data_IF_594242072562
#
_entry.id   IF_594242072562
#
_cell.length_a   1.000
_cell.length_b   1.000
_cell.length_c   1.000
_cell.angle_alpha   90.00
_cell.angle_beta   90.00
_cell.angle_gamma   90.00
#
_symmetry.space_group_name_H-M   'P 1'
#
loop_
_entity.id
_entity.type
_entity.pdbx_description
1 polymer ?
#
# COMPACT_ATOMS: atom_id res chain seq x y z
N UNK A 1 -62.57 35.98 15.37
CA UNK A 1 -61.13 36.51 14.61
C UNK A 1 -60.34 35.49 15.20
N UNK A 2 -59.51 34.77 14.19
CA UNK A 2 -58.87 33.20 14.31
C UNK A 2 -58.61 32.37 13.38
N UNK A 3 -57.55 32.95 12.72
CA UNK A 3 -57.18 32.27 11.24
C UNK A 3 -56.21 30.92 11.13
N UNK A 4 -56.57 30.03 11.30
CA UNK A 4 -55.06 29.07 11.42
C UNK A 4 -55.08 29.13 10.23
N UNK A 5 -53.90 29.21 9.64
CA UNK A 5 -52.99 28.95 8.23
C UNK A 5 -52.12 27.69 8.63
N UNK A 6 -52.77 26.80 7.51
CA UNK A 6 -51.79 25.70 7.43
C UNK A 6 -51.06 25.93 6.53
N UNK A 7 -49.39 25.54 6.93
CA UNK A 7 -48.49 25.69 5.96
C UNK A 7 -48.91 24.07 5.94
N UNK A 8 -48.48 24.26 4.64
CA UNK A 8 -48.55 22.88 3.35
C UNK A 8 -47.23 22.68 3.20
N UNK A 9 -46.76 21.12 3.75
CA UNK A 9 -45.38 20.90 3.41
C UNK A 9 -44.96 20.78 2.36
N UNK A 10 -43.66 21.82 2.33
CA UNK A 10 -43.24 21.54 0.81
C UNK A 10 -42.20 20.92 0.52
N UNK A 11 -42.05 19.69 1.17
CA UNK A 11 -41.50 18.59 1.12
C UNK A 11 -42.29 17.44 -0.08
N UNK A 12 -43.40 17.70 -0.12
CA UNK A 12 -44.13 16.81 -0.47
C UNK A 12 -44.58 16.98 -2.29
N UNK A 13 -44.47 18.15 -1.97
CA UNK A 13 -45.07 18.87 -3.87
C UNK A 13 -43.04 18.49 -4.48
N UNK A 14 -42.10 18.66 -3.78
CA UNK A 14 -40.62 18.76 -4.21
C UNK A 14 -40.29 17.16 -4.73
N UNK A 15 -41.11 15.70 -4.15
CA UNK A 15 -40.93 14.75 -4.66
C UNK A 15 -41.61 14.61 -5.79
N UNK A 16 -42.58 15.13 -6.31
CA UNK A 16 -43.51 14.90 -7.46
C UNK A 16 -42.75 14.85 -8.96
N UNK A 17 -42.06 16.47 -8.69
CA UNK A 17 -41.57 16.69 -9.93
C UNK A 17 -40.06 16.10 -10.28
N UNK A 18 -39.15 15.70 -9.35
CA UNK A 18 -38.24 14.70 -9.31
C UNK A 18 -38.58 13.45 -9.94
N UNK A 19 -39.59 13.27 -9.76
CA UNK A 19 -40.22 11.21 -9.86
C UNK A 19 -40.75 11.75 -11.31
N UNK A 20 -40.99 13.01 -12.01
CA UNK A 20 -41.61 13.02 -13.73
C UNK A 20 -40.06 13.19 -14.27
N UNK A 21 -39.23 14.12 -14.02
CA UNK A 21 -38.45 14.36 -14.41
C UNK A 21 -37.11 12.75 -14.95
N UNK A 22 -37.18 11.60 -13.36
CA UNK A 22 -36.28 10.00 -13.55
C UNK A 22 -37.70 9.49 -14.52
N UNK A 23 -38.99 9.83 -14.97
CA UNK A 23 -39.62 8.81 -15.77
C UNK A 23 -39.07 9.16 -17.56
N UNK A 24 -38.52 10.34 -17.43
CA UNK A 24 -37.99 11.26 -18.91
C UNK A 24 -36.44 10.58 -19.14
N UNK A 25 -35.70 10.04 -18.53
CA UNK A 25 -34.15 9.78 -18.87
C UNK A 25 -33.76 11.29 -18.61
N UNK A 26 -33.94 12.39 -18.25
CA UNK A 26 -33.28 13.25 -18.13
C UNK A 26 -32.02 13.32 -17.37
N UNK A 27 -31.44 13.92 -18.21
CA UNK A 27 -29.73 13.96 -17.89
C UNK A 27 -29.41 14.86 -16.92
N UNK A 28 -28.79 14.79 -16.02
CA UNK A 28 -28.19 15.80 -15.15
C UNK A 28 -26.70 16.36 -15.81
N UNK A 29 -26.49 17.75 -15.22
CA UNK A 29 -25.48 18.01 -16.01
C UNK A 29 -24.41 18.54 -14.46
N UNK A 30 -23.50 17.44 -14.55
CA UNK A 30 -22.42 17.73 -13.39
C UNK A 30 -21.07 18.37 -14.00
N UNK A 31 -20.98 19.50 -12.96
CA UNK A 31 -19.53 20.18 -13.49
C UNK A 31 -18.86 19.93 -12.34
N UNK A 32 -17.13 19.51 -12.87
CA UNK A 32 -16.79 19.25 -11.87
C UNK A 32 -15.64 20.23 -11.68
N UNK A 33 -15.10 21.57 -10.58
CA UNK A 33 -13.78 22.33 -10.81
C UNK A 33 -12.78 21.10 -10.29
N UNK A 34 -11.58 21.43 -11.45
CA UNK A 34 -10.19 20.88 -10.99
C UNK A 34 -9.37 21.54 -10.04
N UNK A 35 -8.45 21.03 -9.23
CA UNK A 35 -7.26 21.83 -8.80
C UNK A 35 -6.16 22.60 -9.76
N UNK A 36 -6.62 22.65 -11.25
CA UNK A 36 -5.64 22.72 -11.80
C UNK A 36 -6.85 24.27 -12.34
N UNK A 37 -7.79 24.76 -11.50
CA UNK A 37 -8.49 25.74 -11.94
C UNK A 37 -10.00 25.47 -13.09
N UNK A 38 -9.22 24.54 -13.89
CA UNK A 38 -10.67 24.09 -15.06
C UNK A 38 -11.43 23.24 -14.47
N UNK A 39 -12.56 22.85 -15.54
CA UNK A 39 -13.99 22.81 -15.32
C UNK A 39 -14.47 21.72 -16.00
N UNK A 40 -14.75 20.78 -15.27
CA UNK A 40 -15.00 19.23 -16.37
C UNK A 40 -17.13 19.29 -16.53
N UNK A 41 -17.55 18.93 -17.59
CA UNK A 41 -18.62 18.68 -17.35
C UNK A 41 -18.80 17.40 -17.58
N UNK A 42 -19.77 16.52 -16.84
CA UNK A 42 -20.46 14.97 -16.91
C UNK A 42 -21.52 14.88 -17.07
N UNK A 43 -22.59 14.09 -18.45
CA UNK A 43 -23.88 14.68 -18.59
C UNK A 43 -24.54 12.91 -17.64
N UNK A 44 -25.07 12.94 -16.40
CA UNK A 44 -25.03 11.91 -15.71
C UNK A 44 -26.88 11.40 -15.63
N UNK A 45 -27.02 10.16 -15.16
CA UNK A 45 -28.31 9.80 -14.37
C UNK A 45 -28.68 10.62 -13.69
N UNK A 46 -30.08 10.84 -12.96
CA UNK A 46 -30.15 11.00 -11.48
C UNK A 46 -30.02 9.93 -10.75
N UNK A 47 -30.00 8.41 -10.69
CA UNK A 47 -29.68 7.88 -10.36
C UNK A 47 -28.14 7.39 -10.37
N UNK A 48 -27.38 7.56 -10.91
CA UNK A 48 -26.03 7.69 -11.16
C UNK A 48 -25.41 8.11 -9.64
N UNK A 49 -24.26 7.46 -8.76
CA UNK A 49 -23.68 7.85 -7.71
C UNK A 49 -22.75 8.50 -7.86
N UNK A 50 -22.16 9.13 -6.73
CA UNK A 50 -20.75 10.06 -6.25
C UNK A 50 -19.98 8.98 -7.36
N UNK A 51 -19.49 7.68 -6.61
CA UNK A 51 -18.70 6.45 -7.53
C UNK A 51 -18.74 6.50 -9.16
N UNK A 52 -20.08 6.86 -9.48
CA UNK A 52 -19.95 6.83 -11.15
C UNK A 52 -19.33 7.61 -11.52
N UNK A 53 -19.49 9.48 -11.22
CA UNK A 53 -18.71 10.27 -11.47
C UNK A 53 -17.70 9.93 -11.24
N UNK A 54 -17.04 9.49 -10.38
CA UNK A 54 -15.77 9.40 -9.84
C UNK A 54 -15.33 8.85 -11.18
N UNK A 55 -15.40 7.11 -11.40
CA UNK A 55 -15.35 6.52 -12.61
C UNK A 55 -15.28 7.37 -13.65
N UNK A 56 -15.79 8.29 -14.25
CA UNK A 56 -16.35 9.25 -15.65
C UNK A 56 -14.38 10.17 -14.80
N UNK A 57 -14.21 10.36 -14.27
CA UNK A 57 -12.86 11.42 -14.03
C UNK A 57 -11.96 10.39 -13.88
N UNK A 58 -11.78 9.77 -13.20
CA UNK A 58 -11.10 8.18 -13.37
C UNK A 58 -10.35 7.87 -15.01
N UNK A 59 -10.89 8.04 -15.54
CA UNK A 59 -11.13 7.16 -16.95
C UNK A 59 -10.52 8.04 -17.85
N UNK A 60 -11.28 9.94 -17.61
CA UNK A 60 -10.75 10.68 -18.47
C UNK A 60 -8.91 11.28 -18.20
N UNK A 61 -8.70 11.21 -16.05
CA UNK A 61 -7.86 11.84 -16.27
C UNK A 61 -6.66 10.63 -15.99
N UNK A 62 -6.51 9.62 -15.96
CA UNK A 62 -5.83 8.17 -15.66
C UNK A 62 -5.36 8.39 -13.98
N UNK A 63 -6.49 8.28 -13.51
CA UNK A 63 -6.31 8.78 -11.89
C UNK A 63 -7.26 7.02 -11.12
N UNK A 64 -6.36 6.86 -10.38
CA UNK A 64 -7.56 5.94 -9.22
C UNK A 64 -8.89 6.72 -8.67
N UNK A 65 -10.09 6.08 -8.29
CA UNK A 65 -11.20 6.43 -8.30
C UNK A 65 -10.98 6.83 -6.87
N UNK A 66 -10.27 6.13 -6.15
CA UNK A 66 -10.03 6.33 -4.74
C UNK A 66 -8.80 7.79 -4.00
N UNK A 67 -8.34 8.47 -5.26
CA UNK A 67 -7.94 9.61 -5.01
C UNK A 67 -8.11 10.71 -5.14
N UNK A 68 -9.92 10.35 -5.55
CA UNK A 68 -10.95 11.46 -5.59
C UNK A 68 -11.79 11.31 -4.64
N UNK A 69 -11.58 12.45 -4.18
CA UNK A 69 -12.71 13.40 -3.13
C UNK A 69 -13.77 14.46 -3.94
N UNK A 70 -15.35 14.36 -4.21
CA UNK A 70 -16.02 15.28 -4.85
C UNK A 70 -16.33 15.79 -3.26
N UNK A 71 -16.55 17.46 -3.42
CA UNK A 71 -17.20 18.09 -2.34
C UNK A 71 -18.14 19.02 -3.48
N UNK A 72 -19.61 19.11 -2.07
CA UNK A 72 -20.60 20.29 -3.40
C UNK A 72 -20.55 21.28 -1.41
N UNK A 73 -20.06 22.42 -2.04
CA UNK A 73 -19.48 23.55 -1.05
C UNK A 73 -18.39 22.83 -0.38
N UNK A 74 -18.59 22.84 1.22
CA UNK A 74 -17.58 22.37 2.20
C UNK A 74 -17.86 20.78 2.50
N UNK A 75 -18.93 20.19 1.84
CA UNK A 75 -19.20 18.81 1.92
C UNK A 75 -18.35 17.92 1.30
N UNK A 76 -17.54 16.82 1.93
CA UNK A 76 -17.54 15.78 0.93
C UNK A 76 -18.38 14.96 1.04
N UNK A 77 -18.61 14.32 -0.43
CA UNK A 77 -19.86 13.53 -0.95
C UNK A 77 -19.80 12.04 -0.65
N UNK A 78 -19.83 10.90 0.19
CA UNK A 78 -20.11 9.58 0.17
C UNK A 78 -20.21 9.02 -1.42
N UNK A 79 -19.54 7.92 -1.30
CA UNK A 79 -19.62 7.27 -2.54
C UNK A 79 -20.98 6.85 -3.47
N UNK A 80 -21.69 6.72 -2.36
CA UNK A 80 -23.30 5.50 -2.60
C UNK A 80 -24.31 7.21 -2.53
N UNK A 81 -23.92 8.22 -2.26
CA UNK A 81 -24.86 9.22 -2.77
C UNK A 81 -25.64 9.12 -4.34
N UNK A 82 -26.36 9.47 -4.70
CA UNK A 82 -27.05 9.59 -6.33
C UNK A 82 -26.87 11.17 -6.43
N UNK A 83 -26.33 11.30 -7.64
CA UNK A 83 -26.32 12.80 -8.44
C UNK A 83 -27.74 13.45 -8.10
N UNK A 84 -28.75 12.69 -8.43
CA UNK A 84 -30.53 13.12 -7.79
C UNK A 84 -30.66 14.05 -6.69
N UNK A 85 -29.99 13.30 -5.45
CA UNK A 85 -29.64 13.75 -3.84
C UNK A 85 -29.09 15.21 -4.36
N UNK A 86 -28.15 15.56 -5.29
CA UNK A 86 -27.69 16.57 -5.22
C UNK A 86 -27.98 17.63 -6.10
N UNK A 87 -28.98 17.52 -7.11
CA UNK A 87 -29.25 18.70 -7.48
C UNK A 87 -29.72 19.81 -7.10
N UNK A 88 -29.24 21.31 -7.33
CA UNK A 88 -29.71 22.38 -6.90
C UNK A 88 -31.62 22.65 -6.82
N UNK A 89 -31.67 22.62 -5.56
CA UNK A 89 -33.41 22.52 -5.89
C UNK A 89 -34.11 23.82 -6.15
N UNK A 90 -33.38 24.41 -6.78
CA UNK A 90 -34.03 25.72 -7.96
C UNK A 90 -34.81 25.73 -9.08
N UNK A 91 -35.25 25.96 -9.60
CA UNK A 91 -36.07 25.46 -10.73
C UNK A 91 -35.40 25.86 -11.90
N UNK A 92 -34.28 26.28 -11.87
CA UNK A 92 -33.68 27.04 -13.03
C UNK A 92 -32.96 25.83 -13.78
N UNK A 93 -32.87 24.73 -13.59
CA UNK A 93 -32.04 23.44 -14.66
C UNK A 93 -30.85 23.64 -14.03
N UNK A 94 -29.91 24.09 -13.35
CA UNK A 94 -28.52 24.63 -13.36
C UNK A 94 -27.77 23.44 -12.53
N UNK A 95 -27.10 22.95 -13.35
CA UNK A 95 -25.60 21.81 -12.74
C UNK A 95 -25.33 21.75 -11.57
N UNK A 96 -25.05 20.65 -11.24
CA UNK A 96 -24.39 20.44 -10.26
C UNK A 96 -22.90 21.21 -9.89
N UNK A 97 -22.28 21.43 -8.88
CA UNK A 97 -21.64 22.12 -9.13
C UNK A 97 -20.53 21.80 -8.06
N UNK A 98 -19.46 20.81 -8.10
CA UNK A 98 -18.82 19.67 -7.68
C UNK A 98 -17.38 20.56 -7.42
N UNK A 99 -16.21 19.84 -6.32
CA UNK A 99 -14.59 20.74 -6.77
C UNK A 99 -14.56 19.17 -6.28
N UNK A 100 -13.44 18.62 -7.08
CA UNK A 100 -12.54 17.69 -7.12
C UNK A 100 -10.81 17.84 -5.81
N UNK A 101 -10.77 17.30 -4.83
CA UNK A 101 -9.78 17.17 -3.59
C UNK A 101 -9.14 15.65 -4.42
N UNK A 102 -7.58 16.44 -4.25
CA UNK A 102 -6.93 15.17 -4.53
C UNK A 102 -6.69 15.30 -2.99
N UNK A 103 -6.49 13.80 -2.42
CA UNK A 103 -6.18 13.04 -1.31
C UNK A 103 -4.47 12.77 -1.34
N UNK A 104 -3.65 13.50 -0.08
CA UNK A 104 -2.86 13.25 0.51
C UNK A 104 -3.34 12.19 1.71
N UNK A 105 -3.01 10.92 1.67
CA UNK A 105 -3.78 10.49 2.74
C UNK A 105 -2.53 10.36 3.93
N UNK A 106 -2.26 10.86 4.74
CA UNK A 106 -1.53 10.97 6.74
C UNK A 106 -2.35 10.64 7.56
N UNK A 107 -2.70 9.16 8.06
CA UNK A 107 -3.40 8.59 9.38
C UNK A 107 -2.27 9.64 10.24
N UNK A 108 -3.56 10.50 11.56
CA UNK A 108 -3.07 10.78 12.40
C UNK A 108 -2.06 9.81 13.16
N UNK A 109 -1.01 10.14 13.93
CA UNK A 109 -0.18 9.40 14.64
C UNK A 109 -0.72 8.21 16.15
N UNK A 110 -2.11 9.16 16.35
CA UNK A 110 -3.10 8.64 17.46
C UNK A 110 -3.79 7.46 17.35
N UNK A 111 -4.25 6.84 16.36
CA UNK A 111 -5.63 6.20 16.20
C UNK A 111 -5.35 5.35 14.63
N UNK A 112 -4.06 4.32 14.65
CA UNK A 112 -4.14 2.90 13.76
C UNK A 112 -4.44 1.86 14.86
N UNK A 113 -5.64 1.25 14.34
CA UNK A 113 -6.12 0.12 15.26
C UNK A 113 -6.11 -1.19 14.42
N UNK A 114 -5.97 -2.28 14.96
CA UNK A 114 -5.95 -3.70 14.29
C UNK A 114 -7.32 -4.66 14.57
N UNK A 115 -7.53 -5.41 13.93
CA UNK A 115 -8.58 -6.45 13.97
C UNK A 115 -7.86 -7.82 12.94
N UNK A 116 -7.89 -9.14 14.11
CA UNK A 116 -7.57 -9.92 13.44
C UNK A 116 -8.22 -10.96 13.71
N UNK A 117 -8.40 -12.11 12.71
CA UNK A 117 -9.55 -13.48 12.32
C UNK A 117 -8.25 -14.15 12.44
N UNK A 118 -8.79 -15.35 12.70
CA UNK A 118 -7.93 -16.79 13.10
C UNK A 118 -8.81 -17.56 12.85
N UNK A 119 -8.35 -18.73 12.29
CA UNK A 119 -9.04 -20.17 11.80
C UNK A 119 -8.22 -21.26 11.52
N UNK A 120 -8.98 -22.61 11.56
CA UNK A 120 -7.90 -23.55 10.82
C UNK A 120 -7.11 -23.17 9.52
N UNK A 121 -6.11 -24.29 9.51
CA UNK A 121 -4.98 -24.22 8.49
C UNK A 121 -5.62 -24.14 7.23
N UNK A 122 -5.17 -23.06 6.18
CA UNK A 122 -5.36 -23.58 4.94
C UNK A 122 -7.03 -22.50 4.47
N UNK A 123 -7.63 -22.66 6.18
CA UNK A 123 -9.13 -22.00 5.88
C UNK A 123 -9.42 -20.14 5.59
N UNK A 124 -8.33 -19.82 4.79
CA UNK A 124 -8.02 -18.36 4.31
C UNK A 124 -9.59 -17.93 3.55
N UNK A 125 -9.97 -17.99 2.85
CA UNK A 125 -11.45 -17.72 3.00
C UNK A 125 -12.28 -17.54 4.33
N UNK A 126 -12.59 -18.23 5.00
CA UNK A 126 -13.14 -18.09 6.36
C UNK A 126 -12.75 -17.07 6.90
N UNK A 127 -11.26 -17.19 7.06
CA UNK A 127 -10.74 -16.11 7.80
C UNK A 127 -10.95 -14.53 7.49
N UNK A 128 -10.53 -14.34 6.31
CA UNK A 128 -10.72 -12.72 5.61
C UNK A 128 -12.57 -12.85 5.31
N UNK A 129 -12.98 -13.29 5.49
CA UNK A 129 -14.50 -13.29 5.37
C UNK A 129 -14.97 -12.62 6.98
N UNK A 130 -14.20 -13.69 8.21
CA UNK A 130 -14.86 -13.04 9.49
C UNK A 130 -13.76 -12.06 9.71
N UNK A 131 -12.92 -11.39 8.96
CA UNK A 131 -12.08 -10.31 9.08
C UNK A 131 -13.16 -9.26 8.37
N UNK A 132 -13.22 -9.50 7.68
CA UNK A 132 -14.22 -8.19 6.87
C UNK A 132 -15.29 -8.06 7.44
N UNK A 133 -16.08 -8.94 8.45
CA UNK A 133 -17.53 -8.62 9.02
C UNK A 133 -16.72 -8.20 10.40
N UNK A 134 -15.64 -8.11 10.72
CA UNK A 134 -15.56 -7.39 12.31
C UNK A 134 -15.03 -6.02 11.87
N UNK A 135 -14.47 -5.66 10.71
CA UNK A 135 -14.10 -4.40 10.01
C UNK A 135 -15.76 -3.64 10.02
N UNK A 136 -16.82 -4.20 9.47
CA UNK A 136 -17.93 -3.62 9.38
C UNK A 136 -18.60 -3.52 10.67
N UNK A 137 -18.60 -4.39 11.61
CA UNK A 137 -18.80 -4.07 13.05
C UNK A 137 -18.03 -3.27 13.76
N UNK A 138 -16.83 -2.58 13.53
CA UNK A 138 -16.36 -1.97 13.99
C UNK A 138 -16.57 -0.51 14.04
N UNK A 139 -17.45 -0.35 12.30
CA UNK A 139 -17.61 0.88 11.48
C UNK A 139 -16.72 1.32 10.73
N UNK A 140 -15.50 0.61 10.36
CA UNK A 140 -14.83 1.01 9.22
C UNK A 140 -15.32 1.53 7.99
N UNK A 141 -15.06 2.11 7.40
CA UNK A 141 -15.43 2.74 6.01
C UNK A 141 -14.48 2.49 4.77
N UNK A 142 -15.26 2.89 3.81
CA UNK A 142 -14.32 2.79 2.79
C UNK A 142 -13.77 3.81 2.90
N UNK A 143 -11.91 3.39 2.28
CA UNK A 143 -10.82 4.34 2.64
C UNK A 143 -10.11 4.13 3.87
N UNK A 144 -10.83 3.36 4.66
CA UNK A 144 -10.32 3.83 6.16
C UNK A 144 -9.42 2.06 6.41
N UNK A 145 -9.18 1.49 5.82
CA UNK A 145 -8.43 0.57 5.69
C UNK A 145 -7.13 0.28 5.44
N UNK A 146 -5.97 0.39 6.00
CA UNK A 146 -4.62 0.62 5.43
C UNK A 146 -4.10 -0.55 4.92
N UNK A 147 -3.74 -1.34 5.41
CA UNK A 147 -3.41 -2.58 4.78
C UNK A 147 -3.88 -3.90 5.48
N UNK A 148 -3.97 -5.00 4.98
CA UNK A 148 -4.42 -6.45 5.43
C UNK A 148 -3.20 -7.31 4.77
N UNK A 149 -2.82 -8.11 6.22
CA UNK A 149 -1.68 -9.40 6.14
C UNK A 149 -2.27 -10.28 6.53
N UNK A 150 -1.71 -11.44 5.95
CA UNK A 150 -1.56 -13.07 5.71
C UNK A 150 -0.69 -13.65 6.32
N UNK A 151 -1.19 -14.34 7.65
CA UNK A 151 0.37 -15.01 7.92
C UNK A 151 -0.08 -16.41 8.70
N UNK A 152 0.77 -17.18 8.73
CA UNK A 152 0.35 -18.44 9.77
C UNK A 152 1.12 -18.22 11.43
N UNK A 153 -0.14 -19.02 12.12
CA UNK A 153 0.75 -18.89 13.58
C UNK A 153 1.63 -20.37 14.10
N UNK A 154 2.29 -20.06 14.10
CA UNK A 154 3.25 -21.95 14.27
C UNK A 154 4.12 -22.33 13.08
N UNK A 155 3.98 -23.79 13.23
CA UNK A 155 4.33 -24.60 12.53
C UNK A 155 3.20 -25.05 11.97
N UNK A 156 2.27 -24.34 10.64
CA UNK A 156 1.29 -23.95 9.98
C UNK A 156 -0.07 -24.87 10.70
N UNK A 157 -0.40 -24.68 12.05
CA UNK A 157 -1.86 -25.01 12.32
C UNK A 157 -3.20 -24.05 12.29
N UNK A 158 -2.59 -22.72 12.12
CA UNK A 158 -3.90 -21.85 12.13
C UNK A 158 -3.52 -20.62 11.33
N UNK A 159 -4.31 -20.18 10.40
CA UNK A 159 -4.60 -19.19 9.18
C UNK A 159 -4.91 -17.60 10.22
N UNK A 160 -4.36 -16.95 9.92
CA UNK A 160 -4.64 -15.71 10.14
C UNK A 160 -4.40 -14.54 9.45
N UNK A 161 -5.76 -13.63 9.39
CA UNK A 161 -5.30 -12.06 8.83
C UNK A 161 -5.54 -11.27 9.82
N UNK A 162 -5.15 -10.52 9.56
CA UNK A 162 -4.93 -9.09 10.27
C UNK A 162 -5.46 -8.26 8.83
N UNK A 163 -6.18 -6.85 9.75
CA UNK A 163 -6.17 -5.44 9.19
C UNK A 163 -6.25 -4.46 9.65
N UNK A 164 -5.23 -3.77 9.71
CA UNK A 164 -5.05 -2.51 10.39
C UNK A 164 -5.49 -1.06 9.48
N UNK A 165 -6.12 -0.39 10.59
CA UNK A 165 -7.18 0.54 9.76
C UNK A 165 -6.91 2.06 10.83
N UNK A 166 -7.70 2.74 10.03
CA UNK A 166 -7.50 4.14 10.91
C UNK A 166 -9.12 5.34 10.45
N UNK A 167 -9.85 5.37 12.00
CA UNK A 167 -11.20 5.90 11.51
C UNK A 167 -10.76 7.54 11.72
N UNK A 168 -9.68 7.89 12.19
CA UNK A 168 -9.13 9.65 11.32
C UNK A 168 -8.98 9.75 9.77
N UNK A 169 -9.10 8.61 9.42
CA UNK A 169 -9.30 9.04 7.86
C UNK A 169 -10.72 8.99 7.48
N UNK A 170 -10.45 9.83 6.40
CA UNK A 170 -11.95 9.93 5.57
C UNK A 170 -13.17 9.03 5.13
N UNK A 171 -13.72 8.43 5.61
CA UNK A 171 -14.43 7.45 5.11
C UNK A 171 -15.42 7.58 4.32
N UNK A 172 -15.15 6.90 3.34
CA UNK A 172 -16.07 7.37 1.68
C UNK A 172 -17.38 6.86 1.27
N UNK A 173 -18.09 6.17 2.39
CA UNK A 173 -19.10 5.26 2.62
C UNK A 173 -18.74 3.98 3.05
N UNK A 174 -20.05 2.80 3.44
CA UNK A 174 -19.64 1.84 3.43
C UNK A 174 -18.91 1.02 3.40
N UNK A 175 -17.72 0.31 3.95
CA UNK A 175 -16.85 -0.89 3.80
C UNK A 175 -17.70 -1.62 2.98
N UNK A 176 -17.51 -1.99 1.24
CA UNK A 176 -17.40 -2.89 0.50
C UNK A 176 -16.15 -3.40 -0.28
N UNK A 177 -15.41 -4.62 0.11
CA UNK A 177 -14.24 -5.05 0.06
C UNK A 177 -14.27 -6.30 -1.04
N UNK A 178 -13.90 -6.75 -1.65
CA UNK A 178 -14.03 -7.99 -2.67
C UNK A 178 -12.00 -8.92 -2.53
N UNK A 179 -11.94 -9.86 -2.62
CA UNK A 179 -10.77 -10.57 -2.75
C UNK A 179 -10.51 -11.50 -3.67
N UNK A 180 -9.55 -12.01 -4.09
CA UNK A 180 -9.30 -13.13 -4.84
C UNK A 180 -8.02 -13.83 -4.16
N UNK A 181 -8.37 -15.25 -3.66
CA UNK A 181 -7.29 -15.75 -3.37
C UNK A 181 -6.65 -17.08 -4.54
N UNK A 182 -5.39 -17.18 -4.74
CA UNK A 182 -4.57 -17.53 -5.42
C UNK A 182 -4.14 -18.95 -4.05
N UNK A 183 -4.27 -20.21 -4.37
CA UNK A 183 -4.03 -21.46 -3.87
C UNK A 183 -3.18 -22.25 -5.46
N UNK A 184 -1.94 -22.91 -4.61
CA UNK A 184 -1.89 -24.44 -5.25
C UNK A 184 -1.01 -23.89 -6.53
N UNK A 185 -0.15 -22.97 -6.18
CA UNK A 185 1.08 -22.95 -7.21
C UNK A 185 1.98 -23.71 -6.59
N UNK A 186 3.52 -24.31 -7.30
CA UNK A 186 4.08 -24.98 -6.93
C UNK A 186 5.97 -24.16 -6.44
N UNK A 187 5.35 -22.63 -7.41
CA UNK A 187 6.42 -21.45 -6.20
C UNK A 187 5.57 -19.99 -6.05
N UNK A 188 5.90 -19.19 -5.52
CA UNK A 188 5.89 -17.93 -5.09
C UNK A 188 6.06 -17.47 -6.22
N UNK A 189 6.52 -17.16 -7.32
CA UNK A 189 7.16 -16.53 -8.75
C UNK A 189 5.62 -16.79 -9.21
N UNK A 190 4.72 -18.00 -9.33
CA UNK A 190 3.18 -18.02 -9.87
C UNK A 190 2.15 -17.46 -9.29
N UNK A 191 2.52 -17.43 -8.13
CA UNK A 191 1.68 -16.81 -6.78
C UNK A 191 1.27 -15.01 -7.09
N UNK A 192 2.39 -14.93 -7.19
CA UNK A 192 2.81 -13.09 -7.85
C UNK A 192 2.34 -12.81 -8.90
N UNK A 193 2.57 -13.68 -10.01
CA UNK A 193 2.08 -13.14 -11.15
C UNK A 193 0.58 -13.07 -11.46
N UNK A 194 -0.43 -14.48 -10.65
CA UNK A 194 -1.47 -14.54 -10.25
C UNK A 194 -2.56 -13.39 -9.63
N UNK A 195 -1.32 -13.06 -8.46
CA UNK A 195 -1.89 -11.84 -7.55
C UNK A 195 -1.67 -10.61 -8.67
N UNK A 196 -0.63 -10.59 -9.00
CA UNK A 196 -0.63 -9.40 -10.34
C UNK A 196 -1.76 -9.41 -11.46
N UNK A 197 -2.21 -10.05 -11.84
CA UNK A 197 -3.30 -10.79 -12.62
C UNK A 197 -4.84 -9.78 -11.97
N UNK A 198 -4.97 -10.49 -10.75
CA UNK A 198 -5.79 -10.18 -10.09
C UNK A 198 -6.24 -8.99 -9.51
N UNK A 199 -4.97 -8.27 -8.99
CA UNK A 199 -5.39 -6.47 -9.04
C UNK A 199 -5.74 -6.13 -10.31
N UNK A 200 -5.54 -6.26 -11.50
CA UNK A 200 -5.64 -5.19 -12.74
C UNK A 200 -7.04 -4.53 -12.38
N UNK A 201 -6.83 -3.27 -12.86
CA UNK A 201 -8.24 -2.14 -12.93
C UNK A 201 -8.90 -2.19 -11.21
N UNK A 202 -8.11 -2.69 -10.26
CA UNK A 202 -8.56 -2.83 -8.85
C UNK A 202 -8.11 -1.67 -8.34
N UNK A 203 -9.15 -1.30 -7.14
CA UNK A 203 -7.93 -0.38 -6.58
C UNK A 203 -7.83 -0.88 -5.28
N UNK A 204 -6.49 -1.71 -5.03
CA UNK A 204 -5.93 -2.58 -4.51
C UNK A 204 -5.61 -1.89 -3.04
N UNK A 205 -6.27 -2.62 -1.81
CA UNK A 205 -5.71 -2.35 -0.41
C UNK A 205 -4.44 -3.02 -0.38
N UNK A 206 -4.88 -4.20 -0.43
CA UNK A 206 -3.25 -4.95 -0.38
C UNK A 206 -3.14 -6.38 -1.14
N UNK A 207 -1.89 -6.64 -1.23
CA UNK A 207 -1.25 -8.14 -1.87
C UNK A 207 -0.40 -8.71 -0.28
N UNK A 208 -1.11 -9.66 -0.24
CA UNK A 208 -0.48 -10.20 1.02
C UNK A 208 -0.54 -12.53 0.65
N UNK A 209 0.28 -12.85 0.90
CA UNK A 209 0.79 -14.46 1.00
C UNK A 209 1.00 -14.76 2.06
N UNK A 210 0.87 -15.88 2.52
CA UNK A 210 1.35 -17.26 3.60
C UNK A 210 1.83 -18.21 3.32
N UNK A 211 2.45 -18.77 3.66
CA UNK A 211 2.81 -20.93 3.46
C UNK A 211 2.27 -21.16 4.93
N UNK A 212 1.80 -22.17 4.52
CA UNK A 212 1.66 -23.61 5.67
C UNK A 212 2.07 -25.33 5.09
N UNK A 213 1.85 -25.72 5.80
CA UNK A 213 1.92 -27.35 5.40
C UNK A 213 0.84 -27.39 4.27
N UNK A 214 -0.06 -27.22 3.87
CA UNK A 214 -0.59 -27.46 2.88
C UNK A 214 -0.72 -26.65 0.91
N UNK A 215 0.65 -26.02 1.92
CA UNK A 215 1.01 -25.23 0.58
C UNK A 215 0.81 -23.45 0.37
N UNK A 216 0.70 -22.94 -0.75
CA UNK A 216 1.37 -21.58 -0.44
C UNK A 216 -0.12 -20.92 -1.32
N UNK A 217 -0.63 -19.42 -0.23
CA UNK A 217 -1.29 -18.72 -0.47
C UNK A 217 -0.83 -17.24 -1.06
N UNK A 218 -1.46 -16.57 -1.75
CA UNK A 218 -1.64 -15.00 -1.81
C UNK A 218 -3.06 -14.86 -2.22
N UNK A 219 -3.32 -13.80 -1.52
CA UNK A 219 -4.58 -12.88 -1.67
C UNK A 219 -4.13 -11.41 -2.24
N UNK A 220 -5.31 -10.99 -3.27
CA UNK A 220 -5.44 -10.06 -3.34
C UNK A 220 -6.67 -9.02 -2.94
N UNK A 221 -6.42 -7.83 -1.90
CA UNK A 221 -8.16 -7.34 -1.34
C UNK A 221 -7.91 -6.20 -2.05
N UNK A 222 -9.29 -5.44 -2.45
CA UNK A 222 -9.49 -4.48 -3.19
C UNK A 222 -10.73 -4.08 -2.91
N UNK A 223 -11.12 -2.58 -2.65
CA UNK A 223 -12.30 -2.21 -2.43
C UNK A 223 -13.43 -2.17 -4.04
N UNK A 224 -14.63 -2.85 -3.81
CA UNK A 224 -15.28 -3.30 -4.32
C UNK A 224 -16.22 -2.30 -5.26
N UNK A 225 -16.42 -1.88 -6.92
CA UNK A 225 -16.82 -0.77 -7.33
C UNK A 225 -15.78 0.01 -7.55
N UNK A 226 -14.84 0.30 -6.95
CA UNK A 226 -13.68 1.20 -7.28
C UNK A 226 -12.41 0.76 -8.43
N UNK A 227 -11.97 1.42 -8.78
CA UNK A 227 -11.30 1.18 -10.29
C UNK A 227 -9.77 2.26 -10.03
N UNK A 228 -9.16 1.28 -10.87
CA UNK A 228 -7.65 1.81 -11.34
C UNK A 228 -7.12 2.47 -12.75
N UNK A 229 -7.01 3.02 -13.45
CA UNK A 229 -6.85 2.88 -15.17
C UNK A 229 -5.77 1.38 -15.24
N UNK A 230 -6.51 0.79 -16.28
CA UNK A 230 -5.75 -0.30 -16.94
C UNK A 230 -4.27 0.41 -16.98
N UNK A 231 -3.60 -1.03 -16.92
CA UNK A 231 -2.20 -0.69 -17.41
C UNK A 231 -1.17 -1.96 -17.01
N UNK A 232 -1.97 -3.38 -16.46
CA UNK A 232 -0.90 -4.10 -15.77
C UNK A 232 -0.16 -4.24 -14.70
N UNK A 233 -0.53 -4.61 -13.70
CA UNK A 233 0.33 -4.72 -12.57
C UNK A 233 1.34 -5.18 -12.98
N UNK A 234 2.64 -5.04 -12.46
CA UNK A 234 4.11 -5.72 -12.64
C UNK A 234 4.25 -6.20 -11.07
N UNK A 235 4.86 -7.26 -10.55
CA UNK A 235 5.88 -7.44 -9.73
C UNK A 235 7.34 -7.79 -9.66
N UNK A 236 7.94 -7.24 -8.90
CA UNK A 236 9.59 -7.90 -8.44
C UNK A 236 9.42 -8.46 -6.94
N UNK A 237 10.16 -9.16 -6.87
CA UNK A 237 10.41 -10.06 -5.99
C UNK A 237 12.04 -10.47 -5.58
N UNK A 238 12.61 -10.13 -3.97
CA UNK A 238 14.27 -11.04 -3.62
C UNK A 238 14.18 -12.06 -3.01
N UNK A 239 15.11 -12.37 -2.89
CA UNK A 239 15.33 -13.51 -2.02
C UNK A 239 17.15 -13.61 -1.40
N UNK A 240 17.01 -13.90 0.05
CA UNK A 240 18.14 -13.68 0.89
C UNK A 240 18.40 -14.63 1.88
N UNK A 241 19.37 -15.63 2.37
CA UNK A 241 19.60 -16.03 3.66
C UNK A 241 19.26 -14.98 4.90
N UNK A 242 19.16 -13.65 4.72
CA UNK A 242 18.78 -12.49 6.09
C UNK A 242 17.66 -12.14 5.22
N UNK A 243 16.41 -11.78 6.19
CA UNK A 243 15.80 -10.87 5.97
C UNK A 243 15.80 -9.41 5.34
N UNK A 244 16.79 -8.63 6.37
CA UNK A 244 17.33 -7.33 6.08
C UNK A 244 18.25 -7.80 4.53
N UNK A 245 18.89 -8.79 4.08
CA UNK A 245 19.32 -8.87 2.69
C UNK A 245 18.55 -8.89 1.68
N UNK A 246 17.04 -9.68 2.13
CA UNK A 246 16.28 -9.81 1.03
C UNK A 246 15.40 -8.38 0.53
N UNK A 247 15.12 -7.80 2.02
CA UNK A 247 14.36 -6.06 2.00
C UNK A 247 15.44 -5.51 1.04
N UNK A 248 16.85 -5.55 1.09
CA UNK A 248 17.61 -4.11 0.28
C UNK A 248 17.65 -4.22 -0.92
N UNK A 249 17.75 -5.98 -1.69
CA UNK A 249 17.45 -6.28 -2.41
C UNK A 249 16.44 -5.82 -3.27
N UNK A 250 15.19 -6.31 -2.55
CA UNK A 250 14.12 -5.62 -3.38
C UNK A 250 14.19 -3.83 -3.42
N UNK A 251 14.16 -2.91 -2.64
CA UNK A 251 14.48 -1.09 -2.54
C UNK A 251 15.47 -1.08 -3.66
N UNK A 252 16.39 -1.78 -4.06
CA UNK A 252 17.36 -1.89 -5.44
C UNK A 252 16.02 -2.42 -6.75
N UNK A 253 15.52 -2.78 -6.86
CA UNK A 253 14.93 -3.82 -7.62
C UNK A 253 13.66 -2.81 -8.03
N UNK A 254 13.42 -2.20 -6.66
CA UNK A 254 12.15 -1.19 -7.01
C UNK A 254 12.90 0.27 -7.75
N UNK A 255 14.03 0.74 -7.62
CA UNK A 255 14.69 1.86 -7.79
C UNK A 255 15.10 1.70 -9.30
N UNK A 256 15.75 0.33 -9.27
CA UNK A 256 16.20 0.07 -11.10
C UNK A 256 14.93 0.35 -11.95
N UNK A 257 13.92 -0.50 -11.43
CA UNK A 257 12.09 -0.55 -12.27
C UNK A 257 12.13 1.02 -12.54
N UNK A 258 12.14 2.19 -11.49
CA UNK A 258 12.26 3.57 -11.21
C UNK A 258 10.22 3.34 -10.77
N UNK A 259 9.97 2.84 -10.03
CA UNK A 259 8.64 2.83 -9.81
C UNK A 259 8.54 3.78 -8.85
N UNK A 260 7.88 5.06 -8.82
CA UNK A 260 6.91 5.95 -8.73
C UNK A 260 6.57 5.97 -7.18
N UNK A 261 6.31 7.11 -5.94
CA UNK A 261 4.95 7.09 -5.47
C UNK A 261 4.03 7.33 -5.85
N UNK A 262 2.98 6.40 -5.75
CA UNK A 262 1.95 6.43 -5.91
C UNK A 262 1.25 5.32 -6.77
N UNK A 263 2.66 4.94 -7.87
CA UNK A 263 2.77 3.56 -8.48
C UNK A 263 2.68 2.27 -7.34
N UNK A 264 3.42 2.39 -6.31
CA UNK A 264 3.44 0.71 -5.52
C UNK A 264 1.99 0.51 -4.90
N UNK A 265 2.02 -0.58 -5.32
CA UNK A 265 0.31 -0.81 -4.57
C UNK A 265 0.89 -1.73 -2.98
N UNK A 266 1.80 -2.52 -3.03
CA UNK A 266 2.20 -3.12 -1.78
C UNK A 266 3.16 -3.81 -1.85
N UNK A 267 3.85 -4.29 -0.26
CA UNK A 267 4.96 -5.28 0.19
C UNK A 267 4.35 -6.00 0.73
N UNK A 268 5.17 -7.27 0.27
CA UNK A 268 4.35 -8.68 1.14
C UNK A 268 5.75 -9.47 1.37
N UNK A 269 5.77 -10.31 2.53
CA UNK A 269 7.25 -10.83 3.40
C UNK A 269 6.73 -12.17 3.61
N UNK A 270 7.75 -12.97 3.12
CA UNK A 270 7.31 -14.53 4.05
C UNK A 270 8.36 -15.23 3.77
N UNK A 271 8.06 -16.58 3.77
CA UNK A 271 9.76 -17.85 3.46
C UNK A 271 8.35 -18.92 3.42
N UNK A 272 9.28 -19.87 2.74
CA UNK A 272 8.07 -21.34 2.38
C UNK A 272 8.13 -22.15 3.85
N UNK A 273 9.07 -21.53 4.70
CA UNK A 273 9.13 -22.30 6.16
C UNK A 273 9.94 -21.16 7.10
N UNK A 274 10.03 -21.42 8.43
CA UNK A 274 10.53 -20.53 9.01
C UNK A 274 12.52 -20.23 8.78
N UNK A 275 12.79 -21.73 8.38
CA UNK A 275 14.39 -21.75 7.94
C UNK A 275 14.48 -21.71 6.93
N UNK A 276 13.61 -21.15 5.66
CA UNK A 276 13.94 -21.64 4.62
C UNK A 276 14.40 -19.58 3.94
N UNK A 277 14.99 -19.46 2.81
CA UNK A 277 15.25 -18.15 2.45
C UNK A 277 14.31 -17.22 2.67
N UNK A 278 15.08 -15.73 3.37
CA UNK A 278 13.60 -14.72 3.56
C UNK A 278 13.31 -14.28 1.93
N UNK A 279 11.86 -14.08 1.64
CA UNK A 279 11.50 -13.58 0.49
C UNK A 279 10.59 -11.91 0.75
N UNK A 280 10.55 -11.26 -0.37
CA UNK A 280 9.70 -10.22 -0.20
C UNK A 280 9.42 -10.00 -1.88
N UNK A 281 7.92 -9.59 -1.95
CA UNK A 281 7.80 -9.05 -3.08
C UNK A 281 6.87 -7.90 -2.79
N UNK A 282 7.18 -6.93 -4.40
CA UNK A 282 6.46 -5.59 -3.97
C UNK A 282 5.59 -5.98 -5.61
N UNK A 283 4.53 -4.93 -5.40
CA UNK A 283 3.51 -5.00 -6.98
C UNK A 283 3.36 -3.57 -6.84
N UNK A 284 3.20 -3.28 -8.05
CA UNK A 284 3.45 -1.45 -8.54
C UNK A 284 2.31 -1.89 -10.30
N UNK A 285 1.78 -0.92 -10.16
CA UNK A 285 1.18 -0.33 -11.66
C UNK A 285 1.79 0.77 -11.97
N UNK A 286 2.39 1.24 -13.46
CA UNK A 286 2.83 2.22 -14.35
C UNK A 286 1.97 3.34 -14.58
N UNK A 287 0.98 2.70 -15.03
CA UNK A 287 -0.34 3.55 -15.36
C UNK A 287 -0.59 4.45 -14.02
N UNK A 288 -0.71 3.98 -13.21
CA UNK A 288 -1.14 4.94 -11.70
C UNK A 288 -0.20 6.14 -12.38
N UNK A 289 -0.04 7.16 -12.00
CA UNK A 289 0.14 8.57 -11.55
C UNK A 289 1.01 8.92 -10.32
N UNK A 290 2.17 8.45 -10.99
CA UNK A 290 3.29 8.83 -10.10
C UNK A 290 3.51 10.32 -9.79
N UNK A 291 4.27 10.85 -8.31
CA UNK A 291 4.26 12.13 -7.79
C UNK A 291 5.70 12.17 -7.97
N UNK A 292 6.32 11.97 -8.15
CA UNK A 292 8.22 11.64 -8.13
C UNK A 292 8.88 10.76 -7.82
N UNK A 293 9.61 10.79 -7.42
CA UNK A 293 10.62 9.75 -7.21
C UNK A 293 9.89 8.56 -5.75
N UNK A 294 10.23 7.35 -5.67
CA UNK A 294 9.83 6.81 -4.64
C UNK A 294 10.94 6.62 -3.23
N UNK A 295 10.90 7.19 -2.46
CA UNK A 295 11.45 6.56 -1.09
C UNK A 295 11.04 6.33 -0.05
N UNK A 296 11.25 4.76 -0.25
CA UNK A 296 10.70 3.79 1.31
C UNK A 296 11.90 4.31 2.38
N UNK A 297 10.97 3.54 3.68
CA UNK A 297 11.41 3.65 4.65
C UNK A 297 11.02 2.33 5.48
N UNK A 298 11.38 1.96 6.28
CA UNK A 298 11.06 0.59 6.54
C UNK A 298 11.29 1.04 8.16
N UNK A 299 10.08 -0.20 9.24
CA UNK A 299 10.38 -0.41 10.79
C UNK A 299 10.54 -1.70 10.85
N UNK A 300 11.66 -2.69 11.14
CA UNK A 300 11.63 -3.99 11.50
C UNK A 300 11.85 -4.48 12.85
N UNK A 301 10.74 -5.24 13.09
CA UNK A 301 11.20 -6.76 14.30
C UNK A 301 11.50 -7.59 13.96
N UNK A 302 12.22 -8.73 14.58
CA UNK A 302 12.79 -10.10 14.64
C UNK A 302 13.11 -10.69 16.12
N UNK A 303 12.02 -11.08 16.54
CA UNK A 303 11.62 -11.29 17.86
C UNK A 303 10.76 -12.77 18.72
N UNK A 304 10.96 -13.65 19.10
CA UNK A 304 10.28 -14.50 19.92
C UNK A 304 8.95 -13.98 20.85
N UNK A 305 8.14 -13.46 20.04
CA UNK A 305 6.70 -13.16 20.65
C UNK A 305 5.74 -13.21 19.80
N UNK A 306 4.10 -12.68 20.90
CA UNK A 306 3.04 -14.09 19.93
C UNK A 306 2.87 -12.62 19.33
N UNK A 307 1.76 -12.90 18.35
CA UNK A 307 1.08 -12.22 16.76
C UNK A 307 0.63 -10.69 17.59
N UNK A 308 0.01 -10.57 18.56
CA UNK A 308 -0.63 -9.50 19.26
C UNK A 308 0.62 -8.30 19.20
N UNK A 309 1.73 -8.78 19.41
CA UNK A 309 2.79 -8.07 20.22
C UNK A 309 3.33 -7.06 18.59
N UNK A 310 3.05 -8.26 17.46
CA UNK A 310 3.63 -7.61 16.12
C UNK A 310 2.53 -6.81 15.77
N UNK A 311 1.35 -7.57 15.80
CA UNK A 311 0.16 -6.67 15.50
C UNK A 311 0.14 -5.06 15.80
N UNK A 312 -0.01 -4.83 16.98
CA UNK A 312 0.11 -3.76 17.74
C UNK A 312 1.27 -2.89 17.54
N UNK A 313 2.39 -3.24 17.54
CA UNK A 313 3.92 -2.74 17.01
C UNK A 313 3.59 -2.81 15.52
N UNK A 314 2.84 -3.13 14.25
CA UNK A 314 2.69 -2.73 13.07
C UNK A 314 2.23 -1.21 13.41
N UNK A 315 0.81 -1.50 14.73
CA UNK A 315 -0.04 0.17 14.84
C UNK A 315 0.94 1.29 14.89
N UNK A 316 1.86 1.17 16.25
CA UNK A 316 2.62 1.75 16.27
C UNK A 316 3.38 2.39 15.51
N UNK A 317 4.21 1.68 14.64
CA UNK A 317 5.30 2.24 13.51
C UNK A 317 4.42 2.78 12.37
N UNK A 318 2.95 2.30 11.88
CA UNK A 318 1.93 3.13 11.49
C UNK A 318 1.90 4.73 11.29
N UNK A 319 1.65 5.05 13.24
CA UNK A 319 1.16 6.39 13.39
C UNK A 319 1.81 7.67 12.82
N UNK A 320 1.06 8.22 11.84
CA UNK A 320 1.27 9.69 11.75
C UNK A 320 2.08 8.98 10.16
N UNK A 321 2.95 7.99 9.11
CA UNK A 321 3.19 7.85 8.57
C UNK A 321 2.25 7.78 7.24
N UNK A 322 3.23 7.76 6.34
CA UNK A 322 2.50 7.50 4.74
C UNK A 322 2.22 5.74 4.32
N UNK A 323 1.72 5.09 4.96
CA UNK A 323 2.08 3.72 5.25
C UNK A 323 1.98 2.87 3.81
N UNK A 324 2.80 2.22 3.55
CA UNK A 324 2.78 1.56 1.61
C UNK A 324 1.78 0.04 2.06
N UNK A 325 2.73 -0.65 3.43
CA UNK A 325 2.50 -2.19 4.05
C UNK A 325 3.00 -1.75 5.40
N UNK A 326 2.48 -3.24 6.07
CA UNK A 326 2.76 -4.04 7.23
C UNK A 326 2.64 -5.48 7.24
N UNK A 327 4.05 -6.56 6.92
CA UNK A 327 3.98 -7.75 6.70
C UNK A 327 4.41 -8.24 7.75
N UNK A 328 3.96 -9.61 7.50
CA UNK A 328 4.40 -10.14 8.83
C UNK A 328 5.05 -12.09 8.51
N UNK A 329 6.14 -12.20 8.92
CA UNK A 329 6.33 -13.88 9.00
C UNK A 329 6.47 -14.50 9.93
N UNK A 330 6.70 -16.17 10.10
CA UNK A 330 7.46 -16.86 10.88
C UNK A 330 8.80 -16.67 10.25
N UNK A 331 9.57 -17.22 11.29
CA UNK A 331 11.32 -16.83 11.01
C UNK A 331 11.75 -18.13 11.82
N UNK A 332 13.04 -18.56 11.62
CA UNK A 332 13.77 -19.96 12.46
C UNK A 332 14.10 -19.43 13.67
N UNK A 333 13.73 -20.29 14.84
CA UNK A 333 14.15 -20.16 16.10
C UNK A 333 12.65 -20.09 17.34
N UNK A 334 11.92 -19.95 16.28
CA UNK A 334 10.38 -20.06 17.30
C UNK A 334 10.39 -18.16 17.03
N UNK A 335 10.85 -17.69 16.18
CA UNK A 335 10.55 -15.88 15.99
C UNK A 335 9.50 -16.08 14.90
N UNK A 336 9.07 -14.66 15.07
CA UNK A 336 8.24 -13.74 14.05
C UNK A 336 9.23 -12.50 13.36
N UNK A 337 8.86 -12.66 12.52
CA UNK A 337 9.40 -11.02 11.81
C UNK A 337 8.24 -9.98 11.46
N UNK A 338 8.49 -9.07 11.80
CA UNK A 338 7.23 -7.86 11.26
C UNK A 338 8.33 -6.69 10.94
N UNK A 339 7.53 -6.23 9.13
CA UNK A 339 8.07 -5.17 8.40
C UNK A 339 6.89 -3.72 8.42
N UNK A 340 7.03 -2.72 8.54
CA UNK A 340 6.41 -1.76 8.62
C UNK A 340 7.12 -0.92 7.45
N UNK A 341 6.56 -0.73 6.41
CA UNK A 341 6.81 0.23 5.10
C UNK A 341 5.95 0.84 5.03
N UNK A 342 6.39 2.84 4.64
CA UNK A 342 6.47 4.12 4.53
C UNK A 342 7.08 5.06 3.56
N UNK A 343 6.04 5.28 2.80
CA UNK A 343 6.78 6.84 2.29
C UNK A 343 7.23 7.84 2.65
N UNK A 344 8.97 8.33 2.71
CA UNK A 344 9.50 9.63 3.18
C UNK A 344 8.95 10.33 2.42
N UNK A 345 8.86 11.45 2.74
CA UNK A 345 9.02 12.94 2.17
C UNK A 345 10.43 13.33 1.38
N UNK A 346 11.67 13.28 2.03
CA UNK A 346 13.20 13.38 1.56
C UNK A 346 13.63 12.02 1.25
N UNK A 347 14.53 11.84 0.05
CA UNK A 347 15.39 10.70 0.01
C UNK A 347 16.36 10.29 0.84
N UNK A 348 16.35 9.35 1.33
CA UNK A 348 17.42 8.20 1.41
C UNK A 348 18.35 8.59 0.63
N UNK A 349 19.64 8.96 1.58
CA UNK A 349 20.64 9.41 0.50
C UNK A 349 21.47 7.78 0.06
N UNK A 350 21.97 8.05 -1.36
CA UNK A 350 22.59 6.03 -1.56
C UNK A 350 23.31 6.54 -2.17
N UNK A 351 24.87 5.86 -2.24
CA UNK A 351 25.97 5.63 -2.73
C UNK A 351 26.46 4.74 -3.42
N UNK A 352 26.45 4.44 -4.37
CA UNK A 352 27.21 3.38 -5.41
C UNK A 352 28.55 3.01 -5.63
N UNK A 353 29.65 2.13 -5.32
CA UNK A 353 31.22 2.28 -5.98
C UNK A 353 30.99 1.31 -7.02
N UNK A 354 31.48 1.30 -7.90
CA UNK A 354 31.95 0.35 -8.95
C UNK A 354 33.39 0.17 -9.34
N UNK A 355 33.82 -0.73 -8.40
CA UNK A 355 35.44 -0.93 -8.77
C UNK A 355 36.03 -2.14 -9.89
N UNK A 356 37.19 -2.50 -10.16
CA UNK A 356 37.48 -3.25 -11.09
C UNK A 356 36.95 -5.19 -10.72
N UNK A 357 36.95 -5.82 -11.67
CA UNK A 357 36.46 -7.35 -11.23
C UNK A 357 37.53 -8.19 -10.23
N UNK A 358 36.88 -8.56 -8.82
CA UNK A 358 37.74 -9.16 -7.86
C UNK A 358 38.41 -8.24 -7.14
N UNK A 359 38.11 -6.82 -7.33
CA UNK A 359 38.79 -5.63 -5.99
C UNK A 359 37.90 -4.90 -5.59
N UNK A 360 37.82 -6.15 -4.36
CA UNK A 360 36.42 -5.55 -3.40
C UNK A 360 37.01 -4.83 -2.33
N UNK A 361 38.69 -4.45 -2.41
CA UNK A 361 39.23 -3.72 -1.35
C UNK A 361 39.05 -2.43 -1.82
N UNK A 362 39.21 -2.11 -3.46
CA UNK A 362 38.73 -0.65 -3.99
C UNK A 362 37.74 -0.33 -4.00
N UNK A 363 36.84 -1.17 -4.07
CA UNK A 363 35.51 -1.03 -3.86
C UNK A 363 34.84 -0.69 -2.56
N UNK A 364 36.02 -1.06 -1.27
CA UNK A 364 35.49 -0.49 -0.23
C UNK A 364 36.40 0.54 0.71
N UNK A 365 36.96 1.33 -0.26
CA UNK A 365 37.91 2.27 -0.15
C UNK A 365 37.02 3.58 -0.55
N UNK A 366 36.53 3.06 -1.86
CA UNK A 366 35.80 4.13 -3.00
C UNK A 366 34.53 4.67 -1.80
N UNK A 367 33.54 3.20 -1.34
CA UNK A 367 32.60 3.86 -0.50
C UNK A 367 32.77 4.52 0.64
N UNK A 368 33.54 3.99 1.22
CA UNK A 368 34.03 4.86 2.46
C UNK A 368 34.69 6.62 2.35
N UNK A 369 35.29 6.91 1.45
CA UNK A 369 35.57 7.72 0.55
C UNK A 369 34.40 8.88 0.28
N UNK A 370 33.04 7.79 -0.50
CA UNK A 370 32.35 8.64 -0.75
C UNK A 370 31.27 9.30 0.02
N UNK A 371 31.34 8.13 1.10
CA UNK A 371 30.58 8.84 2.24
C UNK A 371 30.92 9.82 3.50
N UNK A 372 32.39 9.57 3.46
CA UNK A 372 33.00 10.67 4.36
C UNK A 372 32.52 12.19 3.16
N UNK A 373 33.32 12.14 2.14
CA UNK A 373 32.71 13.42 1.18
C UNK A 373 30.96 14.00 1.38
N UNK A 374 29.87 12.88 1.30
CA UNK A 374 28.84 13.29 1.48
C UNK A 374 28.73 13.79 3.10
N UNK A 375 29.38 13.73 4.07
CA UNK A 375 29.36 13.99 5.05
C UNK A 375 28.48 13.01 6.29
N UNK A 376 28.89 11.75 6.14
CA UNK A 376 27.80 10.32 6.42
C UNK A 376 28.33 10.28 7.66
N UNK A 377 27.60 10.55 8.73
CA UNK A 377 28.52 10.08 10.00
C UNK A 377 27.34 8.96 10.11
N UNK A 378 28.40 8.42 11.32
CA UNK A 378 27.85 7.07 12.45
C UNK A 378 26.47 7.16 12.91
N UNK A 379 25.62 6.48 12.88
CA UNK A 379 24.12 5.94 12.81
C UNK A 379 23.15 6.48 11.98
N UNK A 380 23.82 7.23 10.52
CA UNK A 380 23.18 7.82 9.42
C UNK A 380 23.29 6.43 8.43
N UNK A 381 24.45 5.87 8.28
CA UNK A 381 24.67 4.68 7.58
C UNK A 381 23.95 3.42 7.86
N UNK A 382 22.64 3.33 6.84
CA UNK A 382 21.59 2.26 6.85
C UNK A 382 22.35 0.83 6.81
N UNK A 383 23.24 0.57 5.81
CA UNK A 383 23.32 -0.50 4.84
C UNK A 383 24.42 -0.41 4.08
N UNK A 384 24.81 -1.37 3.93
CA UNK A 384 26.06 -1.47 2.80
C UNK A 384 25.41 -2.82 2.59
N UNK A 385 25.36 -3.19 0.94
CA UNK A 385 25.71 -4.52 -0.13
C UNK A 385 26.68 -4.54 -1.08
N UNK A 386 26.93 -5.59 -1.37
CA UNK A 386 27.95 -5.97 -2.19
C UNK A 386 27.73 -6.97 -2.99
N UNK A 387 27.85 -6.72 -4.10
CA UNK A 387 27.50 -7.65 -5.77
C UNK A 387 28.75 -7.99 -6.25
N UNK A 388 28.22 -8.47 -7.51
CA UNK A 388 29.53 -8.48 -8.73
C UNK A 388 27.98 -8.41 -9.68
N UNK A 389 28.54 -7.21 -10.77
CA UNK A 389 27.92 -7.59 -12.06
C UNK A 389 27.78 -9.09 -12.86
N UNK A 390 27.31 -9.88 -12.60
CA UNK A 390 27.84 -10.80 -12.83
C UNK A 390 28.98 -11.96 -12.13
N UNK A 391 29.02 -13.37 -12.38
CA UNK A 391 30.38 -14.02 -11.95
C UNK A 391 31.42 -13.84 -12.00
N UNK A 392 31.61 -12.67 -12.95
CA UNK A 392 33.23 -12.23 -13.07
C UNK A 392 33.11 -10.38 -13.53
N UNK A 393 32.13 -10.12 -12.71
CA UNK A 393 32.18 -8.40 -13.46
C UNK A 393 32.98 -7.67 -12.37
N UNK A 394 32.93 -6.59 -12.47
CA UNK A 394 33.51 -5.72 -11.33
C UNK A 394 32.64 -5.73 -9.83
N UNK A 395 33.15 -5.68 -9.33
CA UNK A 395 32.62 -5.37 -8.03
C UNK A 395 32.06 -4.35 -7.52
N UNK A 396 31.03 -4.33 -6.80
CA UNK A 396 30.05 -2.90 -6.97
C UNK A 396 29.64 -3.39 -5.10
N UNK A 397 29.70 -2.34 -4.35
CA UNK A 397 29.02 -1.77 -2.93
C UNK A 397 28.58 -0.61 -3.03
N UNK A 398 27.44 -0.83 -2.37
CA UNK A 398 26.30 0.23 -2.82
C UNK A 398 25.75 0.37 -0.95
N UNK A 399 26.08 1.45 -0.19
CA UNK A 399 25.73 2.11 0.40
C UNK A 399 24.55 2.95 0.79
N UNK A 400 23.21 2.70 1.68
CA UNK A 400 22.52 3.58 1.60
C UNK A 400 22.50 4.47 3.19
N UNK A 401 22.34 5.72 2.89
CA UNK A 401 22.61 6.35 4.66
C UNK A 401 21.08 7.25 4.21
N UNK A 402 21.27 7.49 5.70
CA UNK A 402 19.83 8.73 6.14
C UNK A 402 20.71 10.01 6.68
N UNK A 403 20.34 11.10 6.09
CA UNK A 403 21.07 12.11 6.48
C UNK A 403 20.32 13.19 7.67
N UNK A 404 19.04 12.64 7.92
CA UNK A 404 17.96 13.00 8.88
C UNK A 404 18.27 12.29 9.75
N UNK A 405 18.64 11.20 10.26
CA UNK A 405 19.42 10.41 11.37
C UNK A 405 20.19 11.35 12.28
N UNK A 406 19.99 11.22 13.31
CA UNK A 406 20.83 11.94 14.25
C UNK A 406 22.26 11.38 14.22
N UNK A 407 23.43 12.00 13.61
CA UNK A 407 24.27 11.60 13.29
C UNK A 407 25.66 11.75 14.82
N UNK A 408 25.85 10.84 15.13
CA UNK A 408 26.79 10.02 16.40
C UNK A 408 28.58 10.42 16.47
N UNK A 409 28.86 11.23 14.83
CA UNK A 409 30.36 11.66 15.04
C UNK A 409 31.05 10.80 13.36
N UNK A 410 32.19 10.68 13.15
CA UNK A 410 32.69 10.76 12.22
C UNK A 410 32.42 8.88 12.14
N UNK A 411 32.35 9.05 10.53
CA UNK A 411 31.68 7.39 10.32
C UNK A 411 33.21 6.93 9.78
N UNK A 412 33.64 5.70 10.63
CA UNK A 412 34.99 4.68 10.47
C UNK A 412 34.28 3.77 9.63
N UNK A 413 34.63 2.98 8.53
CA UNK A 413 34.49 2.19 7.82
C UNK A 413 35.61 1.36 7.43
N UNK A 414 35.44 -0.21 7.73
CA UNK A 414 36.65 -1.02 7.55
C UNK A 414 35.81 -2.61 7.11
N UNK A 415 36.75 -2.38 5.80
CA UNK A 415 36.30 -3.74 5.23
C UNK A 415 37.74 -4.68 5.43
N UNK A 416 36.84 -5.84 5.31
CA UNK A 416 37.99 -6.97 5.70
C UNK A 416 37.20 -8.21 4.32
N UNK A 417 38.20 -8.47 3.06
CA UNK A 417 37.51 -9.32 2.00
C UNK A 417 38.05 -10.55 2.47
N UNK A 418 37.24 -11.57 2.44
CA UNK A 418 37.77 -12.94 2.57
C UNK A 418 37.45 -13.77 1.39
N UNK A 419 38.13 -14.69 0.81
CA UNK A 419 38.07 -15.22 -0.02
C UNK A 419 37.75 -16.76 0.36
N UNK A 420 36.41 -17.62 0.43
CA UNK A 420 36.18 -19.06 0.56
C UNK A 420 36.27 -19.84 -0.64
N UNK A 421 36.14 -20.90 -0.23
CA UNK A 421 36.46 -22.20 -1.38
C UNK A 421 34.47 -22.52 -0.88
N UNK A 422 33.96 -22.01 -0.05
CA UNK A 422 32.36 -22.44 0.44
C UNK A 422 31.75 -21.59 1.17
N UNK A 423 30.13 -21.39 0.58
CA UNK A 423 29.32 -20.69 1.24
C UNK A 423 29.75 -21.14 3.11
N UNK A 424 29.79 -22.27 3.68
CA UNK A 424 30.14 -22.67 5.05
C UNK A 424 31.24 -21.89 5.56
N UNK A 425 32.52 -21.82 4.58
CA UNK A 425 33.54 -21.30 5.37
C UNK A 425 33.49 -19.76 5.39
N UNK A 426 32.59 -19.00 4.80
CA UNK A 426 32.39 -17.74 5.01
C UNK A 426 31.70 -17.17 5.58
N UNK A 427 30.32 -18.00 6.07
CA UNK A 427 29.10 -17.91 7.30
C UNK A 427 29.94 -18.16 8.27
N UNK A 428 30.81 -18.86 8.86
CA UNK A 428 31.57 -19.13 9.39
C UNK A 428 32.60 -18.30 10.60
N UNK A 429 33.02 -17.17 9.27
CA UNK A 429 33.84 -16.33 9.47
C UNK A 429 32.93 -14.66 9.82
N UNK A 430 31.49 -14.25 9.11
CA UNK A 430 31.07 -13.54 9.45
C UNK A 430 30.35 -13.50 10.63
#
# INVERSE_FOLDING_TARGET
SGSRRCLGSTSTVRRTRLFRAMAEGALVAVNVATFDGESERFDCKPEDTVLDVKKQIAARRCVATARLKLLAGTRILPNQQSVGDLAPVDASGGAVQLQLLREIRRPSPANVQVLAASGAAGAWDVVIGLLLTQLKDAGVQQGQVLWIDLHNRGESTESVASAHYSLDLDGRGPLDVGYVLHRGGDTWQELYGAAAQAAEAKDVISISGSSWSGGLVMATVYHKGETTPPGGVEHVSSSAGSWHGAMWQLLLKLHERRVQRGQLLGIDAHNLDPDAPAQFSAHFCRSLPGTGELFLDFRSTNVNRDWAFFHQHGCQQAAGRDIVSATCSSNCDGRSVGYTWYVVAEPLGFVEVTAAPGDWEAAARQLSERLAERGVERGQLLHVDAHNVGPRGPAVLCAYHDAARPGQGPLELRAAVRRGRSLAELDRWA
#
